data_IF_032739903745
#
_entry.id   IF_032739903745
#
_cell.length_a   1.000
_cell.length_b   1.000
_cell.length_c   1.000
_cell.angle_alpha   90.00
_cell.angle_beta   90.00
_cell.angle_gamma   90.00
#
_symmetry.space_group_name_H-M   'P 1'
#
loop_
_entity.id
_entity.type
_entity.pdbx_description
1 polymer ?
#
# COMPACT_ATOMS: atom_id res chain seq x y z
N UNK A 1 -7.59 -79.71 61.63
CA UNK A 1 -5.95 -78.85 61.43
C UNK A 1 -6.84 -78.64 59.90
N UNK A 2 -7.27 -77.66 59.40
CA UNK A 2 -7.37 -77.18 58.26
C UNK A 2 -6.67 -75.78 57.82
N UNK A 3 -5.66 -76.01 56.35
CA UNK A 3 -4.75 -75.03 56.29
C UNK A 3 -5.30 -73.83 55.44
N UNK A 4 -5.49 -72.86 55.93
CA UNK A 4 -6.12 -71.60 54.81
C UNK A 4 -5.44 -70.95 54.38
N UNK A 5 -5.27 -71.39 52.84
CA UNK A 5 -3.90 -70.56 51.87
C UNK A 5 -5.07 -69.32 51.65
N UNK A 6 -3.62 -68.10 51.92
CA UNK A 6 -4.08 -66.54 51.42
C UNK A 6 -3.49 -66.56 49.84
N UNK A 7 -4.42 -66.06 49.07
CA UNK A 7 -4.61 -66.22 47.74
C UNK A 7 -4.31 -64.44 47.65
N UNK A 8 -2.48 -64.26 47.09
CA UNK A 8 -2.28 -62.88 47.59
C UNK A 8 -2.75 -62.06 45.49
N UNK A 9 -3.70 -61.30 45.67
CA UNK A 9 -4.00 -60.61 44.45
C UNK A 9 -3.18 -59.44 44.30
N UNK A 10 -1.91 -59.49 43.43
CA UNK A 10 -1.40 -58.44 42.91
C UNK A 10 -2.17 -57.87 41.47
N UNK A 11 -2.40 -56.51 42.43
CA UNK A 11 -3.67 -55.94 41.02
C UNK A 11 -2.30 -54.83 40.15
N UNK A 12 -1.59 -55.51 39.46
CA UNK A 12 -1.05 -54.29 38.59
C UNK A 12 -2.04 -53.68 37.74
N UNK A 13 -1.95 -52.26 38.44
CA UNK A 13 -2.23 -50.99 37.43
C UNK A 13 -1.04 -50.60 36.52
N UNK A 14 -1.71 -50.88 35.43
CA UNK A 14 -1.13 -49.98 33.87
C UNK A 14 -1.51 -48.36 33.98
N UNK A 15 -0.64 -47.74 34.50
CA UNK A 15 -0.98 -46.10 34.08
C UNK A 15 -0.80 -46.08 32.88
N UNK A 16 -1.74 -45.69 32.69
CA UNK A 16 -1.12 -44.89 31.23
C UNK A 16 -0.70 -43.67 31.20
N UNK A 17 0.25 -43.45 31.59
CA UNK A 17 1.02 -42.04 31.36
C UNK A 17 0.60 -41.35 29.96
N UNK A 18 -0.29 -40.85 29.63
CA UNK A 18 -0.76 -40.12 28.38
C UNK A 18 0.12 -38.75 28.59
N UNK A 19 1.26 -38.76 27.84
CA UNK A 19 2.68 -37.79 27.17
C UNK A 19 1.58 -36.80 26.73
N UNK A 20 0.95 -35.93 27.86
CA UNK A 20 0.62 -34.42 26.98
C UNK A 20 1.65 -34.23 26.45
N UNK A 21 1.61 -34.16 24.88
CA UNK A 21 2.77 -33.46 23.98
C UNK A 21 2.63 -31.39 24.45
N UNK A 22 2.74 -31.09 25.35
CA UNK A 22 2.92 -30.19 25.39
C UNK A 22 3.15 -29.11 24.10
N UNK A 23 2.23 -28.14 23.66
CA UNK A 23 2.00 -27.47 22.58
C UNK A 23 3.43 -26.74 22.33
N UNK A 24 4.22 -26.93 21.23
CA UNK A 24 5.69 -26.20 21.17
C UNK A 24 5.02 -24.45 21.25
N UNK A 25 5.92 -23.33 21.67
CA UNK A 25 5.60 -22.24 22.15
C UNK A 25 6.43 -21.58 20.65
N UNK A 26 5.27 -20.92 20.12
CA UNK A 26 5.77 -20.75 18.65
C UNK A 26 5.58 -19.03 18.79
N UNK A 27 6.65 -18.37 18.03
CA UNK A 27 6.70 -16.62 18.08
C UNK A 27 6.68 -16.34 16.99
N UNK A 28 5.71 -15.59 16.42
CA UNK A 28 6.07 -14.57 15.29
C UNK A 28 6.52 -13.20 15.12
N UNK A 29 7.09 -13.31 14.59
CA UNK A 29 7.29 -11.83 14.03
C UNK A 29 6.58 -10.86 12.82
N UNK A 30 5.65 -10.10 13.44
CA UNK A 30 4.93 -9.25 12.24
C UNK A 30 5.19 -7.73 11.74
N UNK A 31 5.58 -7.69 10.72
CA UNK A 31 6.01 -6.48 10.22
C UNK A 31 5.05 -5.72 9.32
N UNK A 32 4.84 -4.32 9.81
CA UNK A 32 3.70 -3.46 9.36
C UNK A 32 4.48 -2.12 9.40
N UNK A 33 3.89 -1.06 8.67
CA UNK A 33 3.92 0.23 8.41
C UNK A 33 3.41 0.91 9.43
N UNK A 34 3.62 2.12 9.87
CA UNK A 34 2.54 2.72 10.72
C UNK A 34 1.23 3.69 9.90
N UNK A 35 0.42 2.84 10.78
CA UNK A 35 -0.89 3.39 10.66
C UNK A 35 -1.53 3.16 11.92
N UNK A 36 -1.92 4.47 12.79
CA UNK A 36 -2.59 4.54 13.97
C UNK A 36 -3.52 3.73 13.99
N UNK A 37 -4.74 4.27 13.24
CA UNK A 37 -6.19 3.06 13.00
C UNK A 37 -5.81 2.08 12.80
N UNK A 38 -4.90 1.35 12.04
CA UNK A 38 -4.69 -0.17 12.31
C UNK A 38 -4.08 -0.93 13.22
N UNK A 39 -3.29 0.10 13.41
CA UNK A 39 -2.63 -0.32 15.14
C UNK A 39 -3.59 -0.61 16.29
N UNK A 40 -4.74 0.22 16.18
CA UNK A 40 -5.68 -0.03 17.14
C UNK A 40 -6.02 -1.20 17.00
N UNK A 41 -6.74 -2.02 16.10
CA UNK A 41 -7.49 -3.17 15.54
C UNK A 41 -6.74 -3.78 15.42
N UNK A 42 -5.24 -3.74 14.83
CA UNK A 42 -4.18 -5.05 14.91
C UNK A 42 -3.67 -5.37 16.14
N UNK A 43 -3.30 -4.86 17.00
CA UNK A 43 -3.67 -5.16 18.37
C UNK A 43 -4.24 -5.50 19.08
N UNK A 44 -5.53 -5.73 19.14
CA UNK A 44 -6.70 -6.46 19.64
C UNK A 44 -6.74 -7.88 18.67
N UNK A 45 -6.96 -7.70 17.93
CA UNK A 45 -6.79 -9.16 16.65
C UNK A 45 -5.48 -9.94 17.50
N UNK A 46 -4.30 -9.65 17.95
CA UNK A 46 -3.01 -10.23 18.49
C UNK A 46 -3.54 -10.85 19.67
N UNK A 47 -4.12 -9.81 20.80
CA UNK A 47 -4.62 -10.59 21.71
C UNK A 47 -5.83 -11.38 21.68
N UNK A 48 -6.80 -10.99 21.17
CA UNK A 48 -7.78 -12.16 20.92
C UNK A 48 -7.32 -13.50 20.57
N UNK A 49 -6.28 -13.29 18.99
CA UNK A 49 -5.76 -14.55 18.52
C UNK A 49 -4.93 -15.36 19.59
N UNK A 50 -4.04 -14.91 20.32
CA UNK A 50 -3.30 -15.38 21.52
C UNK A 50 -4.39 -15.66 22.75
N UNK A 51 -5.46 -15.31 23.04
CA UNK A 51 -6.35 -16.00 23.85
C UNK A 51 -7.00 -17.38 23.28
N UNK A 52 -6.82 -17.62 22.07
CA UNK A 52 -7.56 -18.41 21.38
C UNK A 52 -6.76 -19.78 20.96
N UNK A 53 -5.12 -19.29 20.96
CA UNK A 53 -4.28 -20.30 20.74
C UNK A 53 -2.86 -19.93 21.87
N UNK A 54 -3.09 -19.99 23.31
CA UNK A 54 -1.95 -19.51 24.08
C UNK A 54 -0.29 -19.97 23.93
N UNK A 55 -0.33 -21.07 22.93
CA UNK A 55 1.03 -21.47 22.58
C UNK A 55 1.76 -20.58 21.54
N UNK A 56 0.67 -19.78 20.82
CA UNK A 56 1.15 -18.75 19.51
C UNK A 56 1.42 -17.22 20.70
N UNK A 57 2.74 -16.39 20.35
CA UNK A 57 3.10 -15.20 20.63
C UNK A 57 3.31 -14.35 19.33
N UNK A 58 2.39 -13.16 19.25
CA UNK A 58 3.17 -12.58 18.08
C UNK A 58 3.73 -11.61 18.24
N UNK A 59 4.88 -10.44 17.94
CA UNK A 59 5.57 -9.63 17.63
C UNK A 59 5.13 -8.86 16.77
N UNK A 60 4.25 -7.58 16.98
CA UNK A 60 4.31 -6.53 16.02
C UNK A 60 5.35 -5.34 15.92
N UNK A 61 5.93 -5.27 14.93
CA UNK A 61 7.28 -4.40 14.53
C UNK A 61 6.35 -3.42 13.51
N UNK A 62 6.25 -2.24 14.04
CA UNK A 62 5.77 -0.89 13.39
C UNK A 62 6.65 -0.10 12.50
N UNK A 63 7.58 0.04 11.76
CA UNK A 63 8.30 0.67 11.21
C UNK A 63 7.48 1.98 10.07
N UNK A 64 8.43 3.08 9.93
CA UNK A 64 7.94 3.82 8.93
C UNK A 64 7.86 3.34 7.63
N UNK A 65 6.75 3.48 6.65
CA UNK A 65 6.32 3.40 5.67
C UNK A 65 7.49 3.65 4.70
N UNK A 66 7.76 4.67 4.46
CA UNK A 66 9.27 5.35 3.69
C UNK A 66 10.32 4.31 3.88
N UNK A 67 10.47 4.05 4.85
CA UNK A 67 11.87 2.76 4.98
C UNK A 67 11.57 1.84 5.44
N UNK A 68 9.99 1.16 5.34
CA UNK A 68 9.76 -0.66 5.01
C UNK A 68 10.30 -0.81 4.32
N UNK A 69 10.42 -1.00 2.44
CA UNK A 69 11.04 -1.11 1.37
C UNK A 69 12.56 -1.86 1.77
N UNK A 70 13.28 -0.63 2.10
CA UNK A 70 14.71 -0.78 2.32
C UNK A 70 15.21 -1.78 3.48
N UNK A 71 14.07 -1.93 4.89
CA UNK A 71 14.42 -2.69 6.06
C UNK A 71 13.78 -4.16 5.30
N UNK A 72 12.94 -4.06 4.71
CA UNK A 72 12.95 -5.20 4.66
C UNK A 72 13.70 -6.38 3.68
N UNK A 73 14.25 -5.52 2.64
CA UNK A 73 15.20 -5.81 1.61
C UNK A 73 16.34 -6.37 2.61
N UNK A 74 17.16 -5.46 3.22
CA UNK A 74 17.94 -5.38 4.23
C UNK A 74 17.82 -6.93 5.13
N UNK A 75 16.36 -7.04 5.93
CA UNK A 75 16.35 -7.95 6.40
C UNK A 75 16.20 -9.54 5.63
N UNK A 76 15.59 -9.75 4.65
CA UNK A 76 15.90 -10.47 3.55
C UNK A 76 16.79 -11.00 3.26
N UNK A 77 18.23 -10.52 2.72
CA UNK A 77 19.56 -10.78 2.55
C UNK A 77 19.83 -11.19 3.33
N UNK A 78 19.91 -10.77 4.94
CA UNK A 78 20.45 -11.01 6.34
C UNK A 78 19.95 -12.51 6.99
N UNK A 79 18.85 -13.04 5.71
CA UNK A 79 17.77 -14.09 6.18
C UNK A 79 17.05 -14.06 8.00
N UNK A 80 17.42 -12.77 8.13
CA UNK A 80 16.42 -11.95 9.45
C UNK A 80 15.25 -11.55 9.15
N UNK A 81 14.33 -11.92 8.02
CA UNK A 81 13.25 -11.15 7.65
C UNK A 81 12.36 -11.46 8.81
N UNK A 82 10.93 -10.94 9.18
CA UNK A 82 9.50 -11.47 9.96
C UNK A 82 9.21 -12.00 9.25
N UNK A 83 8.64 -13.30 10.43
CA UNK A 83 7.35 -14.37 9.61
C UNK A 83 6.72 -14.28 8.87
N UNK A 84 5.89 -13.11 9.14
CA UNK A 84 4.76 -12.35 8.01
C UNK A 84 5.23 -10.96 8.08
N UNK A 85 4.31 -10.28 7.16
CA UNK A 85 4.48 -9.01 6.81
C UNK A 85 3.22 -8.21 5.73
N UNK A 86 3.46 -6.85 5.55
CA UNK A 86 2.42 -6.37 4.37
C UNK A 86 3.76 -5.46 3.80
N UNK A 87 3.40 -5.38 2.25
CA UNK A 87 3.70 -3.86 1.63
C UNK A 87 2.78 -3.92 -0.01
N UNK A 88 2.95 -2.72 -0.09
CA UNK A 88 2.33 -2.47 -1.50
C UNK A 88 2.87 -3.94 -2.40
N UNK A 89 2.27 -3.82 -3.63
CA UNK A 89 2.34 -4.80 -4.64
C UNK A 89 3.72 -4.73 -5.01
N UNK A 90 3.74 -3.50 -5.82
CA UNK A 90 5.23 -3.37 -6.54
C UNK A 90 6.27 -3.07 -5.70
N UNK A 91 6.23 -3.80 -4.06
CA UNK A 91 7.61 -3.54 -3.67
C UNK A 91 7.26 -5.23 -3.35
N UNK A 92 6.43 -6.01 -2.98
CA UNK A 92 6.69 -7.52 -2.90
C UNK A 92 6.54 -8.18 -3.72
N UNK A 93 6.46 -7.60 -5.02
CA UNK A 93 6.84 -8.74 -6.61
C UNK A 93 7.79 -9.23 -6.63
N UNK A 94 9.07 -8.51 -5.68
CA UNK A 94 10.38 -8.83 -6.57
C UNK A 94 10.83 -10.55 -5.30
N UNK A 95 10.03 -10.38 -4.35
CA UNK A 95 10.60 -11.49 -3.10
C UNK A 95 9.64 -12.60 -3.33
N UNK A 96 8.41 -12.10 -4.39
CA UNK A 96 8.12 -13.76 -5.01
C UNK A 96 8.75 -14.34 -5.71
N UNK A 97 9.22 -13.00 -7.37
CA UNK A 97 9.98 -13.98 -8.40
C UNK A 97 11.13 -14.54 -7.25
N UNK A 98 11.88 -14.16 -6.47
CA UNK A 98 12.88 -14.45 -5.92
C UNK A 98 12.59 -15.34 -4.71
N UNK A 99 11.19 -15.97 -4.85
CA UNK A 99 11.45 -17.66 -3.94
C UNK A 99 11.44 -17.12 -2.65
N UNK A 100 11.30 -15.97 -1.88
CA UNK A 100 11.15 -15.09 -0.50
C UNK A 100 9.96 -15.56 0.32
N UNK A 101 9.01 -15.89 -0.53
CA UNK A 101 7.94 -15.69 0.40
C UNK A 101 7.13 -17.03 0.17
N UNK A 102 6.39 -17.74 1.19
CA UNK A 102 6.05 -19.06 0.85
C UNK A 102 4.25 -18.85 0.34
N UNK A 103 4.11 -20.03 -0.65
CA UNK A 103 2.54 -20.06 -1.10
C UNK A 103 1.91 -19.96 -0.02
N UNK A 104 0.32 -19.96 -0.51
CA UNK A 104 -0.82 -19.95 0.59
C UNK A 104 -0.84 -21.26 1.27
N UNK A 105 -0.90 -21.53 2.07
CA UNK A 105 -1.42 -23.00 3.00
C UNK A 105 -3.10 -22.69 3.22
N UNK A 106 -3.80 -23.04 1.93
CA UNK A 106 -5.44 -23.34 1.76
C UNK A 106 -5.92 -24.00 3.15
N UNK A 107 -5.47 -25.10 3.82
CA UNK A 107 -5.66 -25.66 5.08
C UNK A 107 -5.90 -24.62 6.52
N UNK A 108 -4.34 -23.85 6.31
CA UNK A 108 -4.73 -23.12 7.55
C UNK A 108 -5.26 -21.82 7.35
N UNK A 109 -5.71 -21.13 6.12
CA UNK A 109 -6.92 -20.11 6.31
C UNK A 109 -8.10 -20.81 6.18
N UNK A 110 -8.67 -21.90 6.23
CA UNK A 110 -9.73 -22.67 5.93
C UNK A 110 -10.81 -22.67 4.75
N UNK A 111 -9.81 -22.93 3.78
CA UNK A 111 -10.12 -23.44 2.19
C UNK A 111 -9.68 -24.30 2.06
N UNK A 112 -10.00 -24.93 0.95
CA UNK A 112 -10.03 -26.30 0.76
C UNK A 112 -8.69 -26.59 -0.65
N UNK A 113 -8.89 -25.30 -1.48
CA UNK A 113 -7.74 -24.87 -2.53
C UNK A 113 -7.84 -23.40 -2.99
N UNK A 114 -7.41 -23.25 -3.87
CA UNK A 114 -6.87 -21.83 -4.64
C UNK A 114 -8.81 -21.44 -4.94
N UNK A 115 -9.21 -22.67 -5.64
CA UNK A 115 -10.47 -21.82 -6.59
C UNK A 115 -11.78 -21.74 -5.41
N UNK A 116 -11.62 -22.45 -4.38
CA UNK A 116 -12.61 -21.77 -3.15
C UNK A 116 -12.51 -20.33 -2.74
N UNK A 117 -11.44 -20.15 -2.21
CA UNK A 117 -10.77 -18.97 -1.61
C UNK A 117 -11.21 -17.50 -3.10
N UNK A 118 -10.41 -17.57 -3.91
CA UNK A 118 -10.32 -16.67 -5.43
C UNK A 118 -11.84 -16.22 -5.12
N UNK A 119 -12.73 -17.19 -5.15
CA UNK A 119 -14.16 -17.21 -5.54
C UNK A 119 -15.08 -16.59 -4.39
N UNK A 120 -14.12 -15.76 -3.51
CA UNK A 120 -14.51 -15.15 -2.32
C UNK A 120 -13.81 -13.72 -2.94
N UNK A 121 -13.70 -13.31 -3.98
CA UNK A 121 -13.07 -12.16 -3.56
C UNK A 121 -13.17 -11.61 -5.61
N UNK A 122 -13.20 -10.46 -5.70
CA UNK A 122 -12.82 -9.85 -6.90
C UNK A 122 -12.17 -10.38 -7.74
N UNK A 123 -12.59 -10.35 -9.40
CA UNK A 123 -11.91 -11.12 -10.34
C UNK A 123 -10.59 -10.28 -10.92
N UNK A 124 -9.44 -10.92 -10.51
CA UNK A 124 -8.33 -10.00 -10.90
C UNK A 124 -7.64 -10.09 -9.45
N UNK A 125 -8.19 -10.22 -8.45
CA UNK A 125 -7.50 -9.50 -7.17
C UNK A 125 -6.18 -10.34 -6.62
N UNK A 126 -5.89 -11.50 -6.96
CA UNK A 126 -4.54 -12.28 -6.82
C UNK A 126 -3.77 -12.54 -8.37
N UNK A 127 -4.04 -12.12 -9.59
CA UNK A 127 -3.22 -12.07 -10.47
C UNK A 127 -1.96 -11.46 -10.35
N UNK A 128 -2.00 -10.40 -9.46
CA UNK A 128 -0.61 -9.69 -9.14
C UNK A 128 0.28 -10.36 -8.10
N UNK A 129 -0.09 -11.60 -7.22
CA UNK A 129 0.40 -12.80 -6.24
C UNK A 129 0.56 -13.91 -7.13
N UNK A 130 0.14 -14.28 -7.96
CA UNK A 130 -0.01 -15.61 -8.77
C UNK A 130 1.26 -15.79 -9.49
N UNK A 131 1.79 -16.75 -9.37
CA UNK A 131 3.22 -17.01 -9.95
C UNK A 131 3.05 -18.57 -10.39
N UNK A 132 3.44 -19.12 -11.19
CA UNK A 132 3.59 -20.74 -11.50
C UNK A 132 2.35 -21.59 -10.78
N UNK A 133 1.40 -21.29 -11.47
CA UNK A 133 -0.01 -21.60 -10.66
C UNK A 133 -0.10 -21.68 -9.23
N UNK A 134 0.44 -20.96 -8.08
CA UNK A 134 0.68 -20.60 -7.24
C UNK A 134 0.36 -19.57 -6.59
N UNK A 135 -0.06 -18.71 -5.33
CA UNK A 135 -0.80 -18.18 -4.67
C UNK A 135 0.32 -17.50 -3.50
N UNK A 136 0.62 -16.46 -3.50
CA UNK A 136 1.96 -15.69 -2.35
C UNK A 136 1.25 -15.39 -1.49
N UNK A 137 0.07 -14.23 -1.58
CA UNK A 137 -0.74 -13.18 -0.61
C UNK A 137 -1.86 -13.32 -0.73
N UNK A 138 -2.25 -12.94 0.57
CA UNK A 138 -4.01 -12.56 1.34
C UNK A 138 -4.11 -10.74 1.27
N UNK A 139 -4.80 -10.58 -0.03
CA UNK A 139 -5.33 -9.41 0.16
C UNK A 139 -5.54 -8.72 1.35
N UNK A 140 -4.98 -7.33 2.00
CA UNK A 140 -4.93 -6.58 3.24
C UNK A 140 -6.27 -5.61 2.44
N UNK A 141 -6.25 -5.28 1.25
CA UNK A 141 -6.54 -4.15 0.89
C UNK A 141 -6.57 -3.74 -0.36
N UNK A 142 -7.25 -3.58 -1.54
CA UNK A 142 -7.16 -2.65 -2.97
C UNK A 142 -7.47 -1.11 -2.68
N UNK A 143 -6.73 -0.43 -3.36
CA UNK A 143 -6.64 1.18 -3.30
C UNK A 143 -6.21 1.95 -4.98
N UNK A 144 -6.77 2.82 -4.76
CA UNK A 144 -6.43 3.70 -5.81
C UNK A 144 -6.56 5.13 -4.93
N UNK A 145 -5.53 5.95 -5.82
CA UNK A 145 -5.58 7.72 -5.07
C UNK A 145 -6.73 8.01 -6.43
N UNK A 146 -7.08 9.29 -5.55
CA UNK A 146 -7.49 10.36 -5.67
C UNK A 146 -7.40 11.87 -5.06
N UNK A 147 -8.14 13.50 -5.55
CA UNK A 147 -7.60 14.39 -4.90
C UNK A 147 -8.38 14.88 -3.93
N UNK A 148 -7.51 14.75 -2.91
CA UNK A 148 -8.94 15.53 -1.43
C UNK A 148 -8.57 16.56 -1.54
N UNK A 149 -9.59 17.78 -0.93
CA UNK A 149 -9.73 19.27 -1.28
C UNK A 149 -10.03 19.62 0.41
N UNK A 150 -9.75 20.88 0.39
CA UNK A 150 -9.69 21.21 1.88
C UNK A 150 -10.55 22.51 0.99
N UNK A 151 -11.87 22.73 1.59
CA UNK A 151 -13.00 23.65 0.74
C UNK A 151 -12.82 25.11 1.60
N UNK A 152 -12.85 25.33 2.62
CA UNK A 152 -12.02 26.04 3.31
C UNK A 152 -10.80 27.12 2.54
N UNK A 153 -9.89 26.45 2.25
CA UNK A 153 -8.83 27.01 2.02
C UNK A 153 -9.66 27.26 0.22
N UNK A 154 -10.01 26.41 -0.41
CA UNK A 154 -10.43 27.22 -1.40
C UNK A 154 -10.97 28.59 -1.89
N UNK A 155 -12.12 28.32 -0.69
CA UNK A 155 -12.90 29.51 -0.24
C UNK A 155 -11.99 31.04 0.28
N UNK A 156 -11.34 30.74 1.22
CA UNK A 156 -10.14 31.35 1.32
C UNK A 156 -9.41 32.73 -0.02
N UNK A 157 -8.74 31.48 -0.87
CA UNK A 157 -8.45 32.06 -1.73
C UNK A 157 -9.38 32.48 -3.04
N UNK A 158 -10.53 32.43 -2.60
CA UNK A 158 -11.62 32.96 -3.65
C UNK A 158 -12.02 32.28 -4.67
N UNK A 159 -11.52 30.82 -4.39
CA UNK A 159 -12.46 30.07 -5.34
C UNK A 159 -13.41 29.45 -5.10
N UNK A 160 -14.17 28.51 -5.91
CA UNK A 160 -15.37 27.42 -5.61
C UNK A 160 -14.44 26.43 -5.20
N UNK A 161 -14.73 25.57 -4.64
CA UNK A 161 -14.33 24.18 -4.58
C UNK A 161 -14.93 23.50 -5.47
N UNK A 162 -16.33 23.17 -5.50
CA UNK A 162 -17.45 22.86 -6.62
C UNK A 162 -16.83 22.69 -8.22
N UNK A 163 -16.28 24.54 -8.22
CA UNK A 163 -16.41 24.32 -10.20
C UNK A 163 -14.56 24.32 -10.27
N UNK A 164 -13.94 24.97 -9.29
CA UNK A 164 -12.76 25.83 -9.20
C UNK A 164 -11.77 24.41 -9.30
N UNK A 165 -12.12 23.12 -9.06
CA UNK A 165 -10.99 22.66 -8.82
C UNK A 165 -10.55 21.81 -10.06
N UNK A 166 -8.92 21.50 -9.99
CA UNK A 166 -8.40 21.39 -11.35
C UNK A 166 -8.94 19.72 -11.96
N UNK A 167 -8.93 20.36 -13.00
CA UNK A 167 -9.33 18.58 -14.21
C UNK A 167 -7.87 18.60 -15.13
N UNK A 168 -7.29 19.22 -14.83
CA UNK A 168 -5.80 18.93 -16.02
C UNK A 168 -4.60 19.36 -14.99
N UNK A 169 -3.99 18.19 -14.68
CA UNK A 169 -2.52 18.68 -14.41
C UNK A 169 -1.53 20.33 -14.70
N UNK A 170 -2.20 20.30 -15.92
CA UNK A 170 -1.62 22.56 -15.72
C UNK A 170 -2.30 23.03 -14.68
N UNK A 171 -4.06 23.11 -15.02
CA UNK A 171 -4.79 23.36 -14.47
C UNK A 171 -4.67 23.34 -12.41
N UNK A 172 -3.84 22.10 -12.14
CA UNK A 172 -3.38 21.62 -10.83
C UNK A 172 -2.22 22.84 -10.43
N UNK A 173 -1.50 23.31 -11.36
CA UNK A 173 -0.14 23.95 -10.83
C UNK A 173 -1.10 25.77 -10.69
N UNK A 174 -1.82 25.73 -11.36
CA UNK A 174 -2.62 27.24 -11.61
C UNK A 174 -3.60 27.61 -9.87
N UNK A 175 -4.05 26.09 -9.77
CA UNK A 175 -5.27 26.07 -8.72
C UNK A 175 -3.80 26.23 -7.44
N UNK A 176 -2.94 25.57 -7.43
CA UNK A 176 -2.20 25.14 -6.10
C UNK A 176 -1.16 26.60 -5.96
N UNK A 177 -0.95 27.16 -6.61
CA UNK A 177 -0.51 28.71 -6.83
C UNK A 177 -1.46 29.64 -6.63
N UNK A 178 -2.56 29.39 -6.94
CA UNK A 178 -3.91 30.42 -6.16
C UNK A 178 -3.88 30.22 -4.39
N UNK A 179 -3.70 28.88 -3.85
CA UNK A 179 -3.84 28.26 -2.68
C UNK A 179 -2.65 28.19 -2.12
N UNK A 180 -1.62 28.74 -2.55
CA UNK A 180 0.07 28.77 -1.63
C UNK A 180 0.29 29.89 -1.00
N UNK A 181 0.65 29.74 0.39
CA UNK A 181 0.70 31.23 1.59
C UNK A 181 2.29 31.20 1.44
N UNK A 182 2.84 32.08 1.90
CA UNK A 182 4.11 32.15 1.60
C UNK A 182 4.15 33.47 3.13
N UNK A 183 5.40 33.37 3.87
CA UNK A 183 6.04 34.14 4.50
C UNK A 183 7.32 34.79 4.06
N UNK A 184 7.76 35.58 3.14
CA UNK A 184 9.08 35.72 2.39
C UNK A 184 9.04 34.40 1.61
N UNK A 185 10.24 33.81 1.87
CA UNK A 185 10.63 32.59 0.84
C UNK A 185 9.84 31.18 1.84
N UNK A 186 9.18 31.53 2.75
CA UNK A 186 9.40 30.14 3.59
C UNK A 186 7.61 30.02 3.02
N UNK A 187 7.18 29.01 2.53
CA UNK A 187 5.78 27.80 2.35
C UNK A 187 5.13 27.72 3.37
N UNK A 188 4.26 28.86 4.34
CA UNK A 188 3.27 28.34 5.38
C UNK A 188 2.03 27.31 5.20
N UNK A 189 1.37 28.09 4.29
CA UNK A 189 0.26 26.29 3.19
C UNK A 189 0.76 25.97 1.80
N UNK A 190 0.47 25.04 1.11
CA UNK A 190 1.06 24.51 0.50
C UNK A 190 -0.17 24.59 -0.45
N UNK A 191 -0.55 24.30 -1.77
CA UNK A 191 -1.50 24.18 -2.52
C UNK A 191 -2.20 23.35 -2.87
N UNK A 192 -0.55 21.95 -3.06
CA UNK A 192 -1.19 20.12 -3.36
C UNK A 192 -0.03 19.94 -2.98
N UNK A 193 0.13 18.58 -2.78
CA UNK A 193 1.12 17.38 -2.80
C UNK A 193 0.29 16.44 -3.04
N UNK A 194 1.50 15.73 -3.23
CA UNK A 194 1.89 13.82 -3.30
C UNK A 194 1.97 13.55 -1.83
N UNK A 195 1.10 13.09 -1.51
CA UNK A 195 1.15 12.18 -0.09
C UNK A 195 2.76 11.33 -0.14
N UNK A 196 3.00 10.45 -0.64
CA UNK A 196 4.34 10.22 -1.08
C UNK A 196 5.14 9.94 -2.13
N UNK A 197 6.33 9.53 -2.56
CA UNK A 197 6.90 9.39 -3.36
C UNK A 197 6.69 7.93 -4.60
N UNK A 198 5.36 7.87 -4.31
CA UNK A 198 5.10 6.76 -5.09
C UNK A 198 4.81 6.63 -6.51
N UNK A 199 5.75 6.69 -7.15
CA UNK A 199 5.97 6.99 -8.63
C UNK A 199 5.17 6.19 -9.52
N UNK A 200 5.27 4.84 -9.54
CA UNK A 200 4.91 3.79 -10.19
C UNK A 200 3.34 3.55 -9.67
N UNK A 201 2.67 4.33 -8.67
CA UNK A 201 1.28 4.20 -8.49
C UNK A 201 1.28 5.74 -8.84
N UNK A 202 1.40 7.00 -8.57
CA UNK A 202 0.90 8.34 -8.95
C UNK A 202 1.66 9.08 -10.09
N UNK A 203 2.41 8.32 -10.90
CA UNK A 203 3.17 9.33 -11.54
C UNK A 203 3.16 8.87 -13.23
N UNK A 204 3.55 7.35 -13.36
CA UNK A 204 3.41 6.88 -14.18
C UNK A 204 2.34 6.91 -15.07
N UNK A 205 1.48 6.56 -14.69
CA UNK A 205 0.02 7.44 -15.04
C UNK A 205 0.11 8.42 -16.01
N UNK A 206 0.82 9.30 -15.54
CA UNK A 206 0.80 10.97 -16.00
C UNK A 206 1.99 10.62 -17.35
N UNK A 207 2.65 9.79 -17.48
CA UNK A 207 3.36 8.97 -18.13
C UNK A 207 2.27 8.16 -19.76
N UNK A 208 1.85 7.79 -18.88
CA UNK A 208 0.62 6.81 -20.04
C UNK A 208 -0.41 7.95 -20.70
N UNK A 209 -1.00 8.44 -19.49
CA UNK A 209 -2.06 9.85 -20.24
C UNK A 209 -1.33 10.24 -21.78
N UNK A 210 0.08 10.71 -22.07
CA UNK A 210 0.82 11.27 -23.32
C UNK A 210 1.19 10.29 -23.93
N UNK A 211 0.89 8.37 -23.29
CA UNK A 211 1.21 7.63 -24.13
C UNK A 211 2.72 7.06 -24.38
N UNK A 212 3.52 7.68 -22.70
CA UNK A 212 4.53 7.09 -23.06
C UNK A 212 4.45 5.94 -22.03
N UNK A 213 5.78 4.89 -22.09
CA UNK A 213 5.90 4.07 -21.15
C UNK A 213 7.04 3.62 -20.33
N UNK A 214 7.33 2.50 -19.31
CA UNK A 214 8.46 2.82 -18.88
C UNK A 214 9.71 1.46 -19.22
N UNK A 215 8.93 0.74 -19.92
CA UNK A 215 9.48 -0.05 -20.73
C UNK A 215 9.12 -0.29 -22.06
N UNK A 216 9.95 -1.08 -22.75
CA UNK A 216 9.16 -1.89 -24.02
C UNK A 216 8.52 -3.12 -23.80
N UNK A 217 7.56 -3.26 -24.68
CA UNK A 217 6.28 -4.62 -24.55
C UNK A 217 6.70 -6.08 -24.06
N UNK A 218 8.66 -6.25 -24.57
CA UNK A 218 9.44 -7.34 -23.93
C UNK A 218 9.94 -7.51 -22.75
N UNK A 219 9.98 -6.04 -21.77
CA UNK A 219 10.42 -5.29 -20.61
C UNK A 219 11.36 -5.80 -20.70
N UNK A 220 12.58 -5.54 -21.90
CA UNK A 220 13.78 -5.56 -21.88
C UNK A 220 14.71 -4.31 -22.34
N UNK A 221 13.75 -3.31 -22.59
CA UNK A 221 14.61 -2.05 -22.75
C UNK A 221 13.71 -0.97 -22.29
N UNK A 222 14.69 -0.11 -21.11
CA UNK A 222 13.94 0.94 -20.76
C UNK A 222 13.97 2.06 -21.71
N UNK A 223 12.60 2.59 -21.80
CA UNK A 223 12.56 4.02 -22.88
C UNK A 223 11.75 5.13 -22.39
N UNK A 224 12.22 5.75 -21.14
CA UNK A 224 11.93 6.76 -20.37
C UNK A 224 12.73 8.05 -20.69
N UNK A 225 12.92 7.69 -22.17
CA UNK A 225 13.18 9.31 -22.93
C UNK A 225 12.60 10.31 -24.08
N UNK A 226 10.81 9.58 -23.98
CA UNK A 226 10.46 10.38 -25.13
C UNK A 226 9.78 11.36 -24.70
N UNK A 227 8.75 12.20 -25.29
CA UNK A 227 8.37 13.13 -25.12
C UNK A 227 7.08 13.53 -23.98
N UNK A 228 7.00 12.39 -23.55
CA UNK A 228 6.00 11.72 -22.67
C UNK A 228 6.69 12.36 -21.03
N UNK A 229 7.89 11.62 -21.38
CA UNK A 229 8.67 11.66 -19.90
C UNK A 229 9.20 13.46 -19.68
N UNK A 230 9.27 13.89 -20.45
CA UNK A 230 9.97 14.92 -20.57
C UNK A 230 9.14 16.05 -20.28
N UNK A 231 7.75 16.24 -20.66
CA UNK A 231 6.32 16.60 -20.53
C UNK A 231 6.22 16.59 -19.29
N UNK A 232 6.24 15.12 -18.25
CA UNK A 232 6.02 15.04 -16.74
C UNK A 232 7.33 15.14 -16.02
N UNK A 233 8.56 15.44 -16.56
CA UNK A 233 9.60 15.68 -15.64
C UNK A 233 9.44 17.75 -15.68
N UNK A 234 9.31 17.99 -16.76
CA UNK A 234 9.43 19.76 -17.15
C UNK A 234 7.59 19.97 -15.36
N UNK A 235 6.86 19.13 -16.02
CA UNK A 235 5.87 19.53 -15.22
C UNK A 235 6.26 19.54 -13.56
N UNK A 236 7.15 18.56 -12.52
CA UNK A 236 7.71 18.13 -11.45
C UNK A 236 8.62 19.50 -11.41
N UNK A 237 9.59 20.08 -12.35
CA UNK A 237 10.24 21.55 -12.46
C UNK A 237 9.67 22.52 -12.35
N UNK A 238 8.28 23.01 -12.11
CA UNK A 238 7.89 24.16 -11.91
C UNK A 238 7.36 23.87 -10.67
N UNK A 239 7.50 23.03 -9.66
CA UNK A 239 7.07 22.51 -8.42
C UNK A 239 8.21 23.55 -7.57
N UNK A 240 9.42 22.85 -8.07
CA UNK A 240 10.88 23.34 -7.35
C UNK A 240 10.99 24.76 -7.42
N UNK A 241 12.29 25.13 -6.91
CA UNK A 241 12.76 26.77 -6.70
C UNK A 241 13.10 27.31 -8.00
N UNK A 242 13.46 26.27 -8.63
CA UNK A 242 13.74 27.23 -10.06
C UNK A 242 12.71 27.47 -10.95
N UNK A 243 11.45 26.68 -10.85
CA UNK A 243 10.11 26.72 -11.43
C UNK A 243 9.25 28.04 -10.94
N UNK A 244 7.98 27.79 -10.16
CA UNK A 244 7.46 28.59 -9.56
C UNK A 244 7.20 28.59 -8.09
N UNK A 245 8.63 27.77 -7.41
CA UNK A 245 8.61 27.69 -5.86
C UNK A 245 7.08 27.21 -5.37
N UNK A 246 6.83 26.41 -5.69
CA UNK A 246 4.96 25.96 -5.10
C UNK A 246 5.34 24.82 -3.56
N UNK A 247 7.21 24.36 -3.56
CA UNK A 247 6.65 23.39 -2.43
C UNK A 247 7.24 22.09 -3.45
N UNK A 248 7.72 20.85 -3.01
CA UNK A 248 8.11 20.01 -3.27
C UNK A 248 6.82 19.50 -3.31
N UNK A 249 6.12 18.77 -4.71
CA UNK A 249 4.43 17.94 -4.61
C UNK A 249 4.97 16.01 -4.17
N UNK A 250 6.52 16.10 -3.77
CA UNK A 250 6.81 14.88 -3.09
C UNK A 250 7.12 14.86 -1.37
N UNK A 251 6.34 15.71 -0.99
CA UNK A 251 6.61 15.66 0.19
C UNK A 251 6.20 14.60 1.29
N UNK A 252 7.38 13.87 1.96
CA UNK A 252 7.40 13.21 3.43
C UNK A 252 7.16 13.62 4.64
N UNK A 253 6.39 14.54 5.02
CA UNK A 253 6.55 15.02 6.44
C UNK A 253 5.61 14.21 6.78
N UNK A 254 5.38 13.82 8.01
CA UNK A 254 4.20 13.50 9.23
C UNK A 254 2.98 12.78 8.80
N UNK A 255 2.07 12.20 9.06
CA UNK A 255 1.00 12.16 7.92
C UNK A 255 -0.13 12.85 8.45
N UNK A 256 -0.08 13.50 10.02
CA UNK A 256 -0.70 14.57 10.56
C UNK A 256 -1.12 15.48 10.11
N UNK A 257 0.02 15.71 8.57
CA UNK A 257 -0.35 16.96 7.80
C UNK A 257 -1.19 16.47 6.87
N UNK A 258 -1.46 15.48 6.63
CA UNK A 258 -3.10 15.12 5.32
C UNK A 258 -4.23 14.98 5.95
N UNK A 259 -4.41 15.46 7.51
CA UNK A 259 -5.68 14.82 7.62
C UNK A 259 -6.36 16.38 7.77
N UNK A 260 -5.85 16.90 6.52
CA UNK A 260 -6.79 18.61 6.27
C UNK A 260 -7.04 19.34 7.31
N UNK A 261 -6.53 19.15 8.78
CA UNK A 261 -7.03 19.70 9.92
C UNK A 261 -6.37 21.19 10.56
N UNK A 262 -5.01 21.53 10.01
CA UNK A 262 -4.46 22.54 10.52
C UNK A 262 -4.71 23.76 9.16
N UNK A 263 -5.23 23.03 7.96
CA UNK A 263 -5.22 24.53 7.15
C UNK A 263 -4.29 25.04 6.67
N UNK A 264 -3.22 23.67 6.12
CA UNK A 264 -1.40 24.09 5.75
C UNK A 264 -1.42 23.36 4.44
N UNK A 265 -2.26 23.00 4.13
CA UNK A 265 -2.35 22.03 2.76
C UNK A 265 -3.98 22.34 1.88
N UNK A 266 -4.02 22.68 0.73
CA UNK A 266 -5.47 23.24 -0.05
C UNK A 266 -5.78 21.79 -0.98
N UNK A 267 -5.22 20.70 -1.31
CA UNK A 267 -5.52 19.52 -2.04
C UNK A 267 -3.89 18.69 -1.49
N UNK A 268 -4.67 17.37 -1.73
CA UNK A 268 -3.23 16.12 -1.63
C UNK A 268 -4.02 14.81 -2.33
N UNK A 269 -3.19 13.63 -3.04
CA UNK A 269 -3.18 12.96 -3.88
C UNK A 269 -2.71 11.55 -2.98
N UNK A 270 -4.37 11.05 -2.55
CA UNK A 270 -4.00 9.63 -1.62
C UNK A 270 -5.67 8.78 -1.72
N UNK A 271 -5.67 8.12 -0.97
CA UNK A 271 -6.29 7.25 -1.11
C UNK A 271 -7.41 6.89 -0.12
N UNK A 272 -8.16 6.08 -0.13
CA UNK A 272 -9.73 6.27 0.41
C UNK A 272 -9.51 6.14 2.04
N UNK A 273 -8.86 5.18 2.46
CA UNK A 273 -8.52 5.54 3.72
C UNK A 273 -7.88 6.73 4.51
N UNK A 274 -7.51 7.65 3.69
CA UNK A 274 -7.41 9.16 4.21
C UNK A 274 -9.01 9.63 4.85
N UNK A 275 -9.91 9.47 4.29
CA UNK A 275 -11.33 9.68 5.22
C UNK A 275 -11.33 8.88 6.30
N UNK A 276 -10.99 7.72 6.96
CA UNK A 276 -10.17 6.81 8.23
C UNK A 276 -9.49 8.01 9.13
N UNK A 277 -8.25 8.59 8.50
CA UNK A 277 -7.67 9.42 9.43
C UNK A 277 -8.26 11.07 9.78
N UNK A 278 -9.24 11.62 8.78
CA UNK A 278 -9.77 12.55 8.98
C UNK A 278 -10.69 12.58 10.06
N UNK A 279 -11.43 11.79 9.99
CA UNK A 279 -12.38 11.14 10.90
C UNK A 279 -11.86 11.06 12.36
N UNK A 280 -10.52 10.11 12.78
CA UNK A 280 -9.93 9.79 14.06
C UNK A 280 -9.28 11.41 14.10
N UNK A 281 -8.71 11.86 13.89
CA UNK A 281 -7.55 12.85 14.09
C UNK A 281 -8.37 14.26 13.83
N UNK A 282 -9.22 13.97 13.04
CA UNK A 282 -10.37 15.69 13.32
C UNK A 282 -11.75 15.36 12.95
N UNK A 283 -12.62 14.62 13.79
CA UNK A 283 -13.44 14.70 13.55
C UNK A 283 -14.73 15.51 13.37
N UNK A 284 -14.49 16.86 14.01
CA UNK A 284 -15.46 18.14 13.71
C UNK A 284 -15.20 18.39 11.91
N UNK A 285 -13.85 18.55 11.57
CA UNK A 285 -13.79 18.91 10.19
C UNK A 285 -14.04 17.61 9.37
N UNK A 286 -14.17 16.21 9.63
CA UNK A 286 -14.53 15.38 8.91
C UNK A 286 -16.45 15.57 9.12
N UNK A 287 -17.32 15.42 10.28
CA UNK A 287 -18.39 16.09 10.12
C UNK A 287 -18.85 16.77 9.39
N UNK A 288 -17.99 18.26 9.75
CA UNK A 288 -18.93 19.76 8.86
C UNK A 288 -18.56 19.19 7.36
N UNK A 289 -18.54 18.31 6.62
CA UNK A 289 -18.22 18.40 5.35
C UNK A 289 -17.40 19.26 4.36
N UNK A 290 -17.01 19.80 4.99
CA UNK A 290 -15.49 21.07 4.52
C UNK A 290 -14.22 20.26 3.69
N UNK A 291 -14.22 19.06 3.48
CA UNK A 291 -13.35 18.38 2.64
C UNK A 291 -13.99 17.90 1.32
N UNK A 292 -13.80 17.23 0.02
CA UNK A 292 -14.00 16.59 -1.11
C UNK A 292 -13.25 16.01 -1.52
N UNK A 293 -13.55 15.18 -2.33
CA UNK A 293 -12.70 14.45 -3.28
C UNK A 293 -13.10 14.57 -5.00
N UNK A 294 -11.99 14.82 -5.55
CA UNK A 294 -12.44 14.50 -7.07
C UNK A 294 -11.46 13.72 -7.30
N UNK A 295 -12.05 13.51 -8.84
CA UNK A 295 -11.07 12.49 -10.09
C UNK A 295 -9.05 12.71 -10.05
N UNK A 296 -8.61 11.89 -10.35
CA UNK A 296 -7.62 12.19 -10.51
C UNK A 296 -7.48 12.88 -12.14
N UNK A 297 -6.28 14.03 -12.07
CA UNK A 297 -6.48 14.62 -13.38
C UNK A 297 -5.76 14.26 -14.91
N UNK A 298 -6.00 15.00 -15.52
CA UNK A 298 -5.62 14.05 -16.63
C UNK A 298 -4.86 15.51 -17.10
N UNK A 299 -3.33 15.57 -18.58
CA UNK A 299 -3.16 16.78 -19.10
C UNK A 299 -3.81 16.89 -19.98
N UNK A 300 -3.90 18.29 -20.40
CA UNK A 300 -4.86 19.12 -21.49
C UNK A 300 -4.68 17.85 -22.97
N UNK A 301 -3.45 17.26 -23.38
CA UNK A 301 -2.95 17.11 -24.48
C UNK A 301 -2.86 15.50 -24.47
N UNK A 302 -3.93 14.83 -23.14
CA UNK A 302 -3.65 13.42 -23.60
C UNK A 302 -4.15 12.63 -24.35
N UNK A 303 -3.67 11.65 -24.65
CA UNK A 303 -3.93 10.31 -25.79
C UNK A 303 -4.42 9.20 -25.23
N UNK A 304 -4.83 9.15 -23.44
CA UNK A 304 -5.38 8.28 -22.75
C UNK A 304 -5.75 8.55 -21.83
N UNK A 305 -7.21 8.35 -21.11
CA UNK A 305 -7.36 8.74 -20.40
C UNK A 305 -7.35 7.57 -19.24
N UNK A 306 -5.95 7.78 -18.55
CA UNK A 306 -5.73 6.80 -17.36
C UNK A 306 -5.47 7.76 -16.06
N UNK A 307 -6.36 7.11 -15.13
CA UNK A 307 -6.59 7.55 -13.50
C UNK A 307 -4.95 6.58 -12.70
N UNK A 308 -4.79 7.46 -11.50
CA UNK A 308 -4.13 6.64 -11.10
C UNK A 308 -3.92 5.15 -10.81
N UNK A 309 -2.62 4.81 -10.93
CA UNK A 309 -3.07 3.04 -11.09
C UNK A 309 -3.25 2.89 -9.46
N UNK A 310 -4.34 1.79 -9.46
CA UNK A 310 -4.74 0.97 -8.13
C UNK A 310 -3.35 -0.18 -8.06
N UNK A 311 -3.60 -0.49 -6.84
CA UNK A 311 -2.58 -1.11 -5.94
C UNK A 311 -3.53 -2.04 -4.93
N UNK A 312 -3.04 -2.79 -4.08
CA UNK A 312 -3.45 -3.86 -3.00
C UNK A 312 -1.86 -3.89 -2.31
N UNK A 313 -2.05 -4.00 -0.75
CA UNK A 313 -1.28 -4.42 0.15
C UNK A 313 -1.49 -5.64 0.48
N UNK A 314 -0.73 -6.97 0.22
CA UNK A 314 -1.41 -8.02 0.23
C UNK A 314 -0.32 -8.46 1.76
N UNK A 315 -1.21 -9.66 2.82
CA UNK A 315 -0.38 -10.26 3.55
C UNK A 315 0.57 -11.41 3.10
N UNK A 316 1.46 -11.23 3.04
CA UNK A 316 2.58 -12.18 2.77
C UNK A 316 3.43 -13.03 4.24
N UNK A 317 4.09 -14.76 4.18
CA UNK A 317 4.88 -15.38 4.30
C UNK A 317 5.82 -15.60 3.91
N UNK A 318 7.26 -15.37 5.01
CA UNK A 318 8.53 -15.31 4.77
C UNK A 318 8.46 -16.68 4.42
N UNK A 319 9.32 -17.39 3.45
CA UNK A 319 9.76 -19.06 2.98
C UNK A 319 11.13 -19.81 4.09
N UNK A 320 11.78 -18.18 4.61
CA UNK A 320 12.62 -18.93 5.06
C UNK A 320 12.52 -19.16 6.53
N UNK A 321 11.31 -18.83 7.38
CA UNK A 321 11.09 -19.48 8.59
C UNK A 321 10.44 -20.57 8.37
N UNK A 322 10.42 -21.39 9.86
CA UNK A 322 10.13 -23.16 9.64
C UNK A 322 8.52 -23.54 9.28
N UNK A 323 8.21 -24.34 8.61
CA UNK A 323 6.98 -24.27 8.03
C UNK A 323 5.73 -24.75 9.34
N UNK A 324 5.99 -24.60 10.70
CA UNK A 324 5.20 -24.76 11.52
C UNK A 324 4.71 -23.26 11.84
N UNK A 325 5.44 -22.39 11.67
CA UNK A 325 5.61 -20.97 11.61
C UNK A 325 5.05 -20.05 10.90
N UNK A 326 5.15 -20.84 9.25
CA UNK A 326 4.49 -20.16 8.57
C UNK A 326 2.61 -21.00 8.09
N UNK A 327 2.63 -21.98 8.89
CA UNK A 327 0.86 -22.43 9.21
C UNK A 327 0.62 -21.66 10.44
N UNK A 328 1.00 -21.51 11.31
CA UNK A 328 0.93 -20.49 12.40
C UNK A 328 0.52 -18.83 11.69
N UNK A 329 1.74 -18.48 10.71
CA UNK A 329 1.31 -17.08 10.38
C UNK A 329 0.08 -17.22 9.03
N UNK A 330 -0.10 -18.08 8.48
CA UNK A 330 -1.10 -18.01 7.55
C UNK A 330 -2.74 -18.07 8.38
N UNK A 331 -2.38 -18.54 9.81
CA UNK A 331 -3.96 -18.59 10.34
C UNK A 331 -3.69 -17.38 11.11
N UNK A 332 -2.85 -16.62 11.21
CA UNK A 332 -3.20 -15.37 12.03
C UNK A 332 -3.86 -14.85 11.03
N UNK A 333 -2.90 -14.30 9.39
CA UNK A 333 -3.37 -13.50 8.94
C UNK A 333 -5.07 -13.89 8.24
N UNK A 334 -5.20 -15.09 8.36
CA UNK A 334 -6.74 -15.47 7.86
C UNK A 334 -7.34 -14.72 9.40
N UNK A 335 -7.28 -14.84 10.51
CA UNK A 335 -7.98 -14.38 11.11
C UNK A 335 -8.17 -12.56 11.42
N UNK A 336 -7.01 -11.97 11.25
CA UNK A 336 -7.17 -11.02 11.03
C UNK A 336 -7.83 -10.15 9.88
N UNK A 337 -8.14 -10.99 8.30
CA UNK A 337 -8.48 -10.70 7.13
C UNK A 337 -10.07 -11.00 7.59
N UNK A 338 -10.58 -11.78 8.40
CA UNK A 338 -12.26 -11.92 9.03
C UNK A 338 -13.01 -11.29 9.23
N UNK A 339 -12.40 -10.08 9.30
CA UNK A 339 -13.16 -9.01 9.72
C UNK A 339 -13.12 -7.79 8.76
N UNK A 340 -13.53 -7.62 7.29
CA UNK A 340 -13.74 -6.98 6.30
C UNK A 340 -14.27 -5.62 6.87
N UNK A 341 -15.32 -5.86 7.31
CA UNK A 341 -16.57 -4.52 7.45
C UNK A 341 -15.86 -3.87 8.98
N UNK A 342 -14.98 -4.53 9.75
CA UNK A 342 -14.02 -3.41 11.25
C UNK A 342 -13.01 -2.90 10.33
N UNK A 343 -12.23 -3.32 9.36
CA UNK A 343 -11.26 -2.70 8.26
C UNK A 343 -11.77 -0.97 7.66
N UNK A 344 -12.68 -1.86 6.98
CA UNK A 344 -13.64 -1.09 6.65
C UNK A 344 -14.39 0.52 7.29
N UNK A 345 -14.89 0.53 8.52
CA UNK A 345 -15.33 1.31 9.21
C UNK A 345 -14.53 1.85 10.29
N UNK A 346 -13.82 1.39 10.57
CA UNK A 346 -12.27 1.73 11.24
C UNK A 346 -10.92 2.45 10.61
N UNK A 347 -10.80 2.17 9.45
CA UNK A 347 -9.69 2.02 8.87
C UNK A 347 -9.57 3.06 7.25
N UNK A 348 -10.86 2.79 7.20
CA UNK A 348 -11.34 2.95 6.03
C UNK A 348 -10.22 2.39 4.68
N UNK A 349 -10.13 0.85 5.33
CA UNK A 349 -9.33 -0.62 4.27
C UNK A 349 -10.54 -0.98 3.48
N UNK A 350 -10.07 -0.71 2.26
CA UNK A 350 -10.98 -1.82 1.45
C UNK A 350 -10.34 -3.39 0.95
N UNK A 351 -10.91 -3.90 2.00
CA UNK A 351 -10.18 -5.61 1.12
C UNK A 351 -11.56 -6.07 -0.13
N UNK A 352 -10.47 -6.68 -1.07
CA UNK A 352 -11.57 -6.96 -2.24
C UNK A 352 -12.58 -8.41 -2.50
N UNK A 353 -13.28 -8.03 -1.38
CA UNK A 353 -14.15 -9.25 -0.95
C UNK A 353 -15.40 -9.08 -1.32
N UNK A 354 -15.85 -9.99 -2.25
CA UNK A 354 -17.16 -9.86 -2.68
C UNK A 354 -18.41 -9.78 -1.94
N UNK A 355 -18.08 -10.05 -0.80
CA UNK A 355 -19.71 -9.93 0.24
C UNK A 355 -19.27 -8.73 0.73
N UNK A 356 -18.15 -7.73 0.74
CA UNK A 356 -17.96 -6.72 1.31
C UNK A 356 -18.55 -5.97 0.08
N UNK A 357 -18.45 -5.84 -1.07
CA UNK A 357 -18.10 -4.93 -2.30
C UNK A 357 -19.79 -5.15 -2.29
N UNK A 358 -20.46 -6.30 -2.71
CA UNK A 358 -22.00 -6.29 -2.14
C UNK A 358 -23.20 -5.94 -1.94
N UNK A 359 -22.33 -5.86 -0.27
CA UNK A 359 -23.32 -4.72 0.23
C UNK A 359 -23.42 -3.61 0.01
N UNK A 360 -25.20 -3.10 0.12
CA UNK A 360 -25.35 -1.32 -0.47
C UNK A 360 -24.69 -0.44 0.60
N UNK A 361 -23.94 -0.72 1.48
CA UNK A 361 -23.68 0.07 2.32
C UNK A 361 -22.62 0.55 2.11
N UNK A 362 -22.14 -0.31 1.29
CA UNK A 362 -20.09 0.27 0.59
C UNK A 362 -20.65 1.32 -0.42
N UNK A 363 -21.46 1.37 -1.64
CA UNK A 363 -21.88 2.43 -1.96
C UNK A 363 -22.13 3.88 -1.36
N UNK A 364 -23.13 3.44 -0.24
CA UNK A 364 -23.09 4.81 0.31
C UNK A 364 -21.66 5.80 0.97
N UNK A 365 -20.82 4.83 0.95
CA UNK A 365 -19.70 5.56 1.55
C UNK A 365 -19.05 7.06 0.72
N UNK A 366 -18.79 8.09 1.70
CA UNK A 366 -18.69 9.22 1.04
C UNK A 366 -17.77 9.13 -0.21
N UNK A 367 -17.72 9.83 -1.39
CA UNK A 367 -17.08 9.71 -2.72
C UNK A 367 -16.51 8.39 -2.91
N UNK A 368 -16.91 7.16 -2.93
CA UNK A 368 -16.94 5.97 -3.40
C UNK A 368 -17.44 6.24 -4.93
N UNK A 369 -17.81 6.56 -5.37
CA UNK A 369 -18.15 6.80 -6.66
C UNK A 369 -16.91 7.42 -7.82
N UNK A 370 -16.32 8.24 -7.05
CA UNK A 370 -14.85 8.76 -7.27
C UNK A 370 -14.06 7.83 -7.56
N UNK A 371 -13.98 7.19 -6.52
CA UNK A 371 -12.90 6.33 -6.25
C UNK A 371 -13.04 4.83 -7.40
N UNK A 372 -13.92 4.51 -7.63
CA UNK A 372 -14.58 3.49 -8.55
C UNK A 372 -14.83 3.85 -10.11
N UNK A 373 -15.31 5.14 -10.67
CA UNK A 373 -14.80 5.93 -11.71
C UNK A 373 -13.41 5.63 -12.01
N UNK A 374 -12.75 6.17 -11.18
CA UNK A 374 -10.97 6.26 -11.75
C UNK A 374 -10.94 5.07 -11.37
N UNK A 375 -10.87 3.86 -10.99
CA UNK A 375 -10.29 2.99 -10.75
C UNK A 375 -10.94 1.82 -11.99
N UNK A 376 -11.75 2.25 -13.00
CA UNK A 376 -12.16 1.47 -13.73
C UNK A 376 -11.33 2.30 -15.23
N UNK A 377 -10.73 3.61 -14.64
CA UNK A 377 -10.03 4.28 -15.60
C UNK A 377 -8.56 4.03 -15.79
N UNK A 378 -7.96 3.56 -14.50
CA UNK A 378 -7.06 3.02 -13.62
C UNK A 378 -6.54 1.45 -14.41
N UNK A 379 -5.43 1.04 -14.20
CA UNK A 379 -5.28 -0.31 -14.41
C UNK A 379 -3.94 -0.65 -12.79
N UNK A 380 -3.85 -1.98 -12.87
CA UNK A 380 -3.06 -2.58 -11.54
C UNK A 380 -1.62 -1.60 -11.91
N UNK A 381 -0.62 -1.62 -11.04
CA UNK A 381 0.50 -0.43 -10.71
C UNK A 381 1.22 -1.69 -11.09
N UNK A 382 2.68 -0.57 -12.12
CA UNK A 382 3.54 -1.44 -12.70
C UNK A 382 4.31 -2.66 -12.02
N UNK A 383 4.15 -3.81 -12.03
CA UNK A 383 4.88 -5.09 -11.53
C UNK A 383 6.40 -5.60 -12.65
N UNK A 384 7.03 -5.51 -11.71
CA UNK A 384 8.53 -6.04 -12.11
C UNK A 384 9.20 -6.22 -10.81
N UNK A 385 10.40 -7.35 -11.29
CA UNK A 385 11.39 -7.79 -9.87
C UNK A 385 12.12 -6.82 -9.47
N UNK A 386 12.31 -5.91 -9.73
CA UNK A 386 13.21 -4.69 -9.64
C UNK A 386 12.35 -3.18 -9.23
N UNK A 387 11.15 -3.40 -9.23
CA UNK A 387 10.26 -2.28 -9.46
C UNK A 387 10.21 -1.52 -8.46
N UNK A 388 10.70 -1.72 -6.99
CA UNK A 388 11.38 -1.30 -5.87
C UNK A 388 12.51 -0.11 -6.24
N UNK A 389 13.49 -0.66 -7.02
CA UNK A 389 14.66 -0.36 -7.29
C UNK A 389 14.24 0.94 -8.48
N UNK A 390 13.71 0.33 -9.16
CA UNK A 390 13.17 1.84 -10.37
C UNK A 390 12.13 2.86 -9.74
N UNK A 391 11.21 2.45 -9.13
CA UNK A 391 10.61 3.36 -8.29
C UNK A 391 11.89 4.89 -7.70
N UNK A 392 12.86 4.37 -6.80
CA UNK A 392 13.72 4.72 -6.44
C UNK A 392 14.65 5.61 -7.17
N UNK A 393 15.29 5.37 -8.55
CA UNK A 393 15.93 5.63 -9.48
C UNK A 393 15.07 7.18 -10.50
N UNK A 394 13.96 6.90 -10.49
CA UNK A 394 12.66 7.58 -10.54
C UNK A 394 12.70 9.00 -10.13
N UNK A 395 12.61 8.47 -8.42
CA UNK A 395 12.49 9.72 -7.38
C UNK A 395 14.06 10.54 -7.49
N UNK A 396 14.79 10.06 -7.56
CA UNK A 396 16.22 10.25 -7.79
C UNK A 396 16.18 10.99 -9.35
N UNK A 397 15.95 11.03 -10.40
CA UNK A 397 15.72 11.56 -11.43
C UNK A 397 14.98 13.17 -11.50
N UNK A 398 13.64 12.81 -10.93
CA UNK A 398 12.77 13.76 -10.17
C UNK A 398 13.53 14.82 -9.65
N UNK A 399 13.83 14.28 -8.40
CA UNK A 399 14.53 15.47 -7.59
C UNK A 399 15.50 16.32 -8.19
N UNK A 400 16.44 15.47 -9.03
CA UNK A 400 17.80 16.18 -9.74
C UNK A 400 17.19 17.34 -10.56
N UNK A 401 15.91 16.93 -11.12
CA UNK A 401 15.38 18.34 -12.59
C UNK A 401 14.34 19.36 -11.52
N UNK A 402 13.53 18.82 -10.18
CA UNK A 402 12.84 19.56 -9.69
C UNK A 402 13.95 20.77 -8.61
N UNK A 403 14.64 19.93 -7.76
CA UNK A 403 15.47 20.30 -7.10
C UNK A 403 16.88 21.38 -7.11
N UNK A 404 17.56 20.74 -8.26
CA UNK A 404 19.02 20.68 -8.68
C UNK A 404 18.88 21.12 -9.88
N UNK A 405 17.73 21.74 -10.88
CA UNK A 405 17.31 22.20 -12.29
C UNK A 405 18.35 21.68 -13.50
N UNK A 406 18.74 20.17 -12.84
CA UNK A 406 19.20 19.16 -14.33
C UNK A 406 18.09 19.45 -15.28
N UNK A 407 18.48 19.64 -16.40
CA UNK A 407 17.89 19.53 -17.87
C UNK A 407 17.13 18.12 -17.71
N UNK A 408 15.62 18.20 -18.32
CA UNK A 408 15.21 16.99 -18.20
C UNK A 408 15.55 16.12 -18.98
N UNK A 409 15.74 15.78 -20.28
CA UNK A 409 16.63 15.13 -20.79
C UNK A 409 18.12 14.63 -20.14
N UNK A 410 18.77 15.57 -19.88
CA UNK A 410 19.72 14.54 -18.99
C UNK A 410 19.38 13.77 -17.87
N UNK A 411 18.45 14.01 -17.03
CA UNK A 411 18.23 13.26 -15.86
C UNK A 411 17.34 12.00 -16.26
N UNK A 412 16.86 12.27 -18.02
CA UNK A 412 16.06 11.15 -18.23
C UNK A 412 17.00 10.02 -18.92
N UNK A 413 18.12 10.43 -19.84
CA UNK A 413 19.32 9.79 -20.32
C UNK A 413 20.22 8.88 -19.03
N UNK A 414 20.33 9.51 -17.81
CA UNK A 414 20.46 9.23 -16.42
C UNK A 414 19.57 8.06 -16.32
N UNK A 415 18.20 8.43 -16.11
CA UNK A 415 17.17 7.21 -16.04
C UNK A 415 17.65 6.00 -16.43
N UNK A 416 17.25 6.09 -17.94
CA UNK A 416 17.37 4.99 -18.68
C UNK A 416 18.63 4.32 -18.78
N UNK A 417 19.55 4.61 -18.75
CA UNK A 417 20.84 4.17 -18.70
C UNK A 417 20.76 3.51 -17.01
N UNK A 418 20.20 3.79 -15.92
CA UNK A 418 20.47 2.83 -14.72
C UNK A 418 19.41 1.86 -14.65
N UNK A 419 18.08 2.04 -15.30
CA UNK A 419 17.19 0.97 -15.48
C UNK A 419 18.13 -0.04 -16.66
N UNK A 420 18.52 0.06 -17.57
CA UNK A 420 18.74 -0.52 -18.83
C UNK A 420 20.03 -1.52 -17.85
N UNK A 421 21.07 -0.90 -17.20
CA UNK A 421 21.89 -1.67 -16.54
C UNK A 421 21.29 -2.93 -15.70
N UNK A 422 20.66 -2.51 -14.78
CA UNK A 422 19.45 -3.37 -14.00
C UNK A 422 18.64 -4.57 -15.14
N UNK A 423 18.59 -3.99 -16.32
CA UNK A 423 17.63 -5.01 -17.18
C UNK A 423 18.91 -5.73 -17.57
N UNK A 424 20.18 -5.52 -17.92
CA UNK A 424 20.91 -6.20 -19.12
C UNK A 424 22.04 -7.53 -17.93
N UNK A 425 21.90 -7.10 -16.20
CA UNK A 425 22.23 -7.58 -15.32
C UNK A 425 21.49 -9.11 -15.12
N UNK A 426 20.39 -9.10 -15.37
CA UNK A 426 19.44 -10.02 -15.82
C UNK A 426 19.90 -11.28 -16.87
N UNK A 427 20.39 -10.84 -17.54
CA UNK A 427 20.70 -11.83 -18.87
C UNK A 427 21.86 -12.44 -19.14
#
# INVERSE_FOLDING_TARGET
MRKISCLLLIVLSLGLATSVVGAQNIELTYWTHTDDNRTIIENRYIEEFQELYPNVTIKRVVNEAAKMGDLMLTAFSANNAPDLFNLPIEQEYGYMVHQRVAPINYGAIGYTDAAEMVGQYLSGTFDPVTMDGEIYGLPLELTNWAIYINKNIFRDAGLDPERDYPKTWEEMIEVADKLTLRDGEIITRRGFDFRYPYYLVAMLPMVEQLGGQLLSDDGKTAIVNDQAWIQVFEWFRTWGPHGRNLGSPTYTAARKIFNMNNNDMGMCLTGFYQQGRIRIDNPEFYDSGEWMVVPYPVFENAVNDVACSYYGHYMMVNAQTSPEKQEWAWKFIAFMLDHPWEYLETVNIIQPRSDLLADPRYMELPYMDVFMDDMERGHIVFLHENGFQFERFIKEAIESVMLSNMPSEEALDILRERIQEVLDDQY
#
